data_IF_193624648705
#
_entry.id   IF_193624648705
#
_cell.length_a   1.000
_cell.length_b   1.000
_cell.length_c   1.000
_cell.angle_alpha   90.00
_cell.angle_beta   90.00
_cell.angle_gamma   90.00
#
_symmetry.space_group_name_H-M   'P 1'
#
loop_
_entity.id
_entity.type
_entity.pdbx_description
1 polymer ?
#
# COMPACT_ATOMS: atom_id res chain seq x y z
N UNK A 1 14.74 -20.22 -9.19
CA UNK A 1 13.87 -19.53 -9.63
C UNK A 1 12.72 -19.65 -8.80
N UNK A 2 12.02 -20.95 -8.27
CA UNK A 2 11.00 -20.86 -7.23
C UNK A 2 10.97 -20.08 -6.17
N UNK A 3 11.95 -19.91 -5.33
CA UNK A 3 12.27 -18.96 -4.65
C UNK A 3 11.96 -17.60 -5.03
N UNK A 4 12.58 -17.25 -5.94
CA UNK A 4 12.00 -15.57 -6.77
C UNK A 4 10.41 -15.67 -6.92
N UNK A 5 10.34 -16.71 -7.72
CA UNK A 5 8.64 -16.47 -7.75
C UNK A 5 7.75 -16.34 -6.77
N UNK A 6 8.17 -17.08 -5.36
CA UNK A 6 7.51 -16.88 -4.16
C UNK A 6 7.67 -15.95 -3.99
N UNK A 7 9.07 -14.85 -3.60
CA UNK A 7 8.97 -13.73 -3.12
C UNK A 7 8.01 -12.82 -4.03
N UNK A 8 8.22 -12.86 -5.59
CA UNK A 8 7.08 -12.00 -6.07
C UNK A 8 5.66 -12.28 -5.60
N UNK A 9 5.23 -13.67 -5.30
CA UNK A 9 3.86 -13.50 -4.91
C UNK A 9 3.47 -13.32 -3.60
N UNK A 10 4.30 -13.11 -2.70
CA UNK A 10 4.44 -12.38 -1.27
C UNK A 10 3.93 -10.89 -1.79
N UNK A 11 5.37 -10.56 -2.54
CA UNK A 11 5.00 -8.70 -2.31
C UNK A 11 3.39 -8.33 -3.11
N UNK A 12 2.84 -9.83 -4.15
CA UNK A 12 2.11 -9.19 -4.20
C UNK A 12 0.42 -9.02 -3.52
N UNK A 13 0.79 -10.35 -2.34
CA UNK A 13 -0.02 -10.14 -1.15
C UNK A 13 0.13 -9.42 -0.33
N UNK A 14 1.93 -8.72 -0.49
CA UNK A 14 2.40 -7.24 0.82
C UNK A 14 1.53 -6.20 0.25
N UNK A 15 1.07 -5.81 -1.28
CA UNK A 15 1.28 -4.93 -1.75
C UNK A 15 -0.37 -4.50 -1.54
N UNK A 16 -1.59 -5.91 -1.59
CA UNK A 16 -2.85 -6.11 -1.21
C UNK A 16 -3.32 -5.84 0.10
N UNK A 17 -2.48 -6.13 1.16
CA UNK A 17 -2.40 -5.77 2.26
C UNK A 17 -2.23 -4.47 2.31
N UNK A 18 -1.38 -3.54 1.63
CA UNK A 18 -0.95 -2.12 2.24
C UNK A 18 -1.96 -1.49 1.09
N UNK A 19 -2.67 -1.55 0.07
CA UNK A 19 -4.10 -0.67 -0.24
C UNK A 19 -5.43 -1.19 0.41
N UNK A 20 -5.89 -2.28 1.32
CA UNK A 20 -6.75 -2.23 1.94
C UNK A 20 -6.50 -1.30 3.63
N UNK A 21 -5.13 -0.89 3.66
CA UNK A 21 -4.89 -0.30 4.46
C UNK A 21 -5.29 1.50 4.24
N UNK A 22 -4.95 1.81 3.19
CA UNK A 22 -4.99 3.14 2.11
C UNK A 22 -6.93 3.04 2.22
N UNK A 23 -7.13 2.31 2.12
CA UNK A 23 -8.77 2.39 1.87
C UNK A 23 -9.77 2.65 3.47
N UNK A 24 -8.71 1.49 4.56
CA UNK A 24 -9.31 2.28 5.36
C UNK A 24 -9.14 3.30 6.33
N UNK A 25 -7.73 3.99 5.99
CA UNK A 25 -8.01 5.07 6.44
C UNK A 25 -8.72 6.39 5.46
N UNK A 26 -8.93 5.92 4.28
CA UNK A 26 -10.24 7.15 3.62
C UNK A 26 -11.47 6.79 4.14
N UNK A 27 -11.83 5.51 4.29
CA UNK A 27 -13.14 5.22 5.29
C UNK A 27 -13.35 5.96 6.73
N UNK A 28 -11.89 5.74 7.28
CA UNK A 28 -11.70 6.76 8.67
C UNK A 28 -11.97 8.22 7.92
N UNK A 29 -11.42 8.65 7.41
CA UNK A 29 -11.49 10.16 7.07
C UNK A 29 -12.85 10.51 6.70
N UNK A 30 -13.90 10.20 5.91
CA UNK A 30 -14.73 10.20 5.31
C UNK A 30 -16.22 9.79 6.82
N UNK A 31 -15.64 9.00 7.63
CA UNK A 31 -16.68 8.32 8.95
C UNK A 31 -16.28 10.19 9.80
N UNK A 32 -14.98 10.36 10.23
CA UNK A 32 -14.86 11.83 10.62
C UNK A 32 -15.64 13.20 9.91
N UNK A 33 -15.33 12.64 8.58
CA UNK A 33 -16.26 14.26 7.68
C UNK A 33 -17.89 13.95 8.30
N UNK A 34 -18.58 13.00 8.39
CA UNK A 34 -19.98 12.68 8.16
C UNK A 34 -20.17 13.05 10.35
N UNK A 35 -19.22 12.77 10.75
CA UNK A 35 -19.42 12.85 11.93
C UNK A 35 -19.58 14.77 12.64
N UNK A 36 -18.66 15.10 11.87
CA UNK A 36 -18.39 16.67 12.14
C UNK A 36 -19.66 17.58 11.39
N UNK A 37 -19.96 17.27 10.46
CA UNK A 37 -21.00 17.68 9.53
C UNK A 37 -22.68 16.98 10.32
N UNK A 38 -22.65 16.47 10.97
CA UNK A 38 -24.04 15.57 11.36
C UNK A 38 -24.07 16.86 13.00
N UNK A 39 -22.84 17.12 13.47
CA UNK A 39 -23.07 17.56 14.61
C UNK A 39 -22.24 18.88 14.95
N UNK A 40 -21.99 20.06 14.04
CA UNK A 40 -21.20 20.87 13.58
C UNK A 40 -21.34 21.81 14.48
N UNK A 41 -22.01 21.91 15.44
CA UNK A 41 -22.11 23.07 16.84
C UNK A 41 -21.78 22.87 18.47
N UNK A 42 -21.49 21.36 18.65
CA UNK A 42 -21.25 20.32 19.70
C UNK A 42 -20.14 19.92 19.72
N UNK A 43 -19.17 19.73 18.71
CA UNK A 43 -18.11 19.24 18.56
C UNK A 43 -16.93 19.99 18.70
N UNK A 44 -15.78 19.69 19.58
CA UNK A 44 -14.24 20.48 19.90
C UNK A 44 -13.48 19.89 18.15
N UNK A 45 -13.38 21.70 18.00
CA UNK A 45 -12.79 21.28 15.95
C UNK A 45 -11.60 20.62 16.00
N UNK A 46 -10.86 21.27 17.62
CA UNK A 46 -9.74 20.84 17.97
C UNK A 46 -9.03 19.19 17.75
N UNK A 47 -10.26 18.83 18.45
CA UNK A 47 -10.13 16.72 18.36
C UNK A 47 -10.13 16.61 16.96
N UNK A 48 -11.25 17.00 15.92
CA UNK A 48 -11.31 16.71 14.70
C UNK A 48 -10.13 16.79 13.88
N UNK A 49 -9.45 17.65 13.89
CA UNK A 49 -8.34 18.12 13.50
C UNK A 49 -7.11 17.27 13.47
N UNK A 50 -7.09 17.07 14.97
CA UNK A 50 -5.66 16.64 15.47
C UNK A 50 -6.07 15.00 14.61
N UNK A 51 -7.15 14.34 15.01
CA UNK A 51 -7.91 13.05 14.25
C UNK A 51 -7.61 13.21 12.80
N UNK A 52 -7.78 13.97 12.02
CA UNK A 52 -7.88 14.07 10.57
C UNK A 52 -5.86 14.07 10.07
N UNK A 53 -5.33 14.87 10.91
CA UNK A 53 -4.02 14.54 10.95
C UNK A 53 -3.38 13.25 11.08
N UNK A 54 -3.65 12.50 12.17
CA UNK A 54 -3.21 11.20 12.40
C UNK A 54 -3.65 10.41 11.37
N UNK A 55 -4.46 10.08 10.57
CA UNK A 55 -5.31 9.88 9.21
C UNK A 55 -4.10 10.17 8.17
N UNK A 56 -4.09 11.29 8.20
CA UNK A 56 -3.11 11.78 6.97
C UNK A 56 -1.83 11.34 7.17
N UNK A 57 -1.63 11.33 8.39
CA UNK A 57 0.02 11.16 8.60
C UNK A 57 0.40 9.43 8.16
N UNK A 58 -0.74 8.77 8.70
CA UNK A 58 -0.63 6.94 8.28
C UNK A 58 -0.94 6.62 6.66
N UNK A 59 -1.75 7.66 6.26
CA UNK A 59 -2.13 7.12 4.92
C UNK A 59 -0.82 7.69 4.41
N UNK A 60 -0.18 8.94 4.64
CA UNK A 60 1.15 9.06 3.61
C UNK A 60 2.10 7.80 3.75
N UNK A 61 2.58 7.79 5.32
CA UNK A 61 3.52 6.35 5.80
C UNK A 61 2.99 5.14 4.61
N UNK A 62 1.46 5.03 4.42
CA UNK A 62 0.96 3.83 3.44
C UNK A 62 1.34 4.11 2.22
N UNK A 63 1.19 4.65 2.09
CA UNK A 63 1.55 5.50 -0.04
C UNK A 63 3.16 5.45 0.05
N UNK A 64 4.18 5.74 0.76
CA UNK A 64 5.33 5.05 0.70
C UNK A 64 5.77 4.22 0.95
N UNK A 65 5.41 3.47 1.45
CA UNK A 65 5.48 1.96 1.62
C UNK A 65 4.87 1.13 0.37
N UNK A 66 3.65 1.27 -0.34
CA UNK A 66 3.08 1.25 -1.35
C UNK A 66 3.81 1.58 -2.83
N UNK A 67 4.83 2.75 -2.97
CA UNK A 67 5.29 2.48 -3.58
C UNK A 67 7.04 2.34 -3.78
N UNK A 68 7.64 1.45 -2.46
CA UNK A 68 8.58 0.67 -2.08
C UNK A 68 8.03 -0.50 -2.61
N UNK A 69 7.14 -1.17 -2.21
CA UNK A 69 6.81 -2.55 -2.68
C UNK A 69 6.33 -2.75 -4.29
N UNK A 70 5.80 -1.66 -4.91
CA UNK A 70 6.15 -1.69 -6.19
C UNK A 70 7.52 -1.54 -7.10
N UNK A 71 8.22 -0.92 -6.55
CA UNK A 71 9.49 -0.69 -7.08
C UNK A 71 10.56 -1.71 -6.85
N UNK A 72 10.01 -2.97 -5.68
CA UNK A 72 10.76 -3.93 -5.24
C UNK A 72 10.36 -5.23 -6.25
N UNK A 73 8.65 -5.02 -6.48
CA UNK A 73 8.49 -5.70 -7.17
C UNK A 73 8.51 -5.84 -8.75
N UNK A 74 8.42 -4.44 -9.19
CA UNK A 74 9.13 -4.54 -10.45
C UNK A 74 10.41 -4.84 -10.76
N UNK A 75 11.53 -4.77 -9.82
CA UNK A 75 13.24 -4.79 -9.95
C UNK A 75 12.74 -6.37 -9.98
N UNK A 76 11.92 -7.39 -9.24
CA UNK A 76 11.89 -8.91 -8.88
C UNK A 76 11.78 -9.22 -10.22
N UNK A 77 10.59 -8.35 -11.57
CA UNK A 77 10.03 -8.70 -12.35
C UNK A 77 10.91 -9.53 -13.36
N UNK A 78 11.40 -8.01 -13.45
CA UNK A 78 13.14 -7.98 -14.39
C UNK A 78 14.08 -9.23 -13.79
N UNK A 79 14.67 -9.21 -13.00
CA UNK A 79 15.26 -9.88 -12.42
C UNK A 79 14.80 -11.57 -13.27
N UNK A 80 13.50 -11.86 -13.01
CA UNK A 80 13.02 -13.22 -13.35
C UNK A 80 12.86 -13.06 -14.83
N UNK A 81 12.37 -11.79 -15.78
CA UNK A 81 12.52 -12.45 -16.57
C UNK A 81 14.00 -11.97 -17.52
N UNK A 82 15.36 -11.25 -17.22
CA UNK A 82 16.40 -11.33 -17.59
C UNK A 82 17.25 -12.68 -16.96
N UNK A 83 16.56 -13.55 -16.01
CA UNK A 83 16.97 -14.99 -16.12
C UNK A 83 16.01 -16.06 -16.89
N UNK A 84 15.33 -15.60 -17.65
CA UNK A 84 14.64 -16.39 -18.86
C UNK A 84 15.41 -15.87 -19.90
N UNK A 85 15.84 -14.69 -20.58
CA UNK A 85 16.70 -14.80 -21.72
C UNK A 85 17.93 -15.57 -21.20
N UNK A 86 18.68 -15.64 -20.12
CA UNK A 86 19.78 -16.05 -20.06
C UNK A 86 19.73 -17.94 -20.03
N UNK A 87 19.15 -18.37 -20.21
CA UNK A 87 18.75 -19.89 -19.82
C UNK A 87 19.27 -20.49 -21.24
N UNK A 88 20.68 -20.92 -21.86
CA UNK A 88 20.82 -21.39 -22.81
C UNK A 88 19.55 -22.10 -22.92
N UNK A 89 19.48 -22.59 -24.23
CA UNK A 89 18.48 -23.39 -24.72
C UNK A 89 19.62 -25.24 -24.69
N UNK A 90 19.70 -25.49 -23.81
CA UNK A 90 20.21 -26.90 -23.45
C UNK A 90 19.17 -27.75 -24.21
N UNK A 91 19.34 -27.62 -25.52
CA UNK A 91 19.08 -29.10 -26.63
C UNK A 91 20.16 -29.41 -26.79
N UNK A 92 21.08 -30.50 -26.10
CA UNK A 92 21.73 -31.35 -26.58
C UNK A 92 21.53 -32.48 -26.15
#
# INVERSE_FOLDING_TARGET
MEDMQQRYKLLVEEENKVLLTLESCDNAAEALFRCIYRRGTELDLSFFTDLINVIGQKQQQTYVQLLLLRLNKSELAHAIDGYKLMKPSCDL
#
